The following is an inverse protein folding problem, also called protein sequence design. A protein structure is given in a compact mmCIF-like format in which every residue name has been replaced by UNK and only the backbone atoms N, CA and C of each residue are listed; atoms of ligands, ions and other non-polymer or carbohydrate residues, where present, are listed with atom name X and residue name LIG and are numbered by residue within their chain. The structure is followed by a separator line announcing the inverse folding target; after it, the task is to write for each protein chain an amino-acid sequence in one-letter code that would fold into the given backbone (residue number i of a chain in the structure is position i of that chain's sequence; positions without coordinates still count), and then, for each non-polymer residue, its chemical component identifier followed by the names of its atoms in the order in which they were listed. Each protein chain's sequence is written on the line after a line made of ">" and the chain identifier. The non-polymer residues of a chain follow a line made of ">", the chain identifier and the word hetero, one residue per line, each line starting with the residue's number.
data_IF_765597175353
#
_entry.id   IF_765597175353
#
_cell.length_a   1.000
_cell.length_b   1.000
_cell.length_c   1.000
_cell.angle_alpha   90.00
_cell.angle_beta   90.00
_cell.angle_gamma   90.00
#
_symmetry.space_group_name_H-M   'P 1'
#
loop_
_entity.id
_entity.type
_entity.pdbx_description
1 polymer ?
#
# COMPACT_ATOMS: atom_id res chain seq x y z
N UNK A 1 27.06 31.50 39.97
CA UNK A 1 26.76 31.57 38.30
C UNK A 1 27.21 30.66 37.39
N UNK A 2 26.19 29.55 37.01
CA UNK A 2 27.30 28.43 36.12
C UNK A 2 26.65 28.48 34.50
N UNK A 3 27.62 28.47 34.02
CA UNK A 3 27.75 27.51 32.00
C UNK A 3 26.24 28.04 31.31
N UNK A 4 26.50 28.17 30.13
CA UNK A 4 26.70 27.26 28.75
C UNK A 4 26.10 26.29 28.12
N UNK A 5 25.49 25.94 27.13
CA UNK A 5 25.65 27.22 25.91
C UNK A 5 24.80 26.44 24.87
N UNK A 6 24.46 27.56 23.69
CA UNK A 6 23.87 26.96 22.32
C UNK A 6 22.53 26.73 21.95
N UNK A 7 22.22 27.40 20.83
CA UNK A 7 21.29 27.26 19.95
C UNK A 7 19.54 26.96 19.71
N UNK A 8 19.19 27.77 18.65
CA UNK A 8 17.84 27.36 17.73
C UNK A 8 16.83 26.83 18.52
N UNK A 9 15.69 26.57 18.33
CA UNK A 9 14.77 27.29 17.12
C UNK A 9 13.24 27.68 17.05
N UNK A 10 13.07 28.48 16.12
CA UNK A 10 11.31 28.86 15.92
C UNK A 10 10.38 28.06 16.36
N UNK A 11 9.40 28.80 16.98
CA UNK A 11 8.37 27.07 17.16
C UNK A 11 6.92 27.40 16.24
N UNK A 12 7.71 25.68 15.29
CA UNK A 12 6.66 25.60 14.57
C UNK A 12 5.30 24.80 15.40
N UNK A 13 4.45 25.47 15.09
CA UNK A 13 3.41 24.68 15.94
C UNK A 13 3.02 23.34 14.66
N UNK A 14 3.15 22.67 16.01
CA UNK A 14 2.69 20.92 15.06
C UNK A 14 1.32 21.09 14.51
N UNK A 15 0.96 21.03 13.40
CA UNK A 15 0.02 20.66 12.41
C UNK A 15 -0.18 19.27 12.19
N UNK A 16 0.07 18.31 13.13
CA UNK A 16 -0.20 17.26 13.40
C UNK A 16 -1.89 16.62 12.98
N UNK A 17 -2.07 16.76 11.30
CA UNK A 17 -3.15 15.77 11.37
C UNK A 17 -3.21 14.79 11.80
N UNK A 18 -3.93 13.93 12.48
CA UNK A 18 -4.46 13.06 13.17
C UNK A 18 -4.80 12.26 12.22
N UNK A 19 -3.73 11.01 11.61
CA UNK A 19 -3.95 10.49 10.63
C UNK A 19 -5.33 9.70 10.70
N UNK A 20 -6.11 9.58 9.59
CA UNK A 20 -7.88 9.10 9.87
C UNK A 20 -7.72 7.42 10.08
N UNK A 21 -7.49 7.45 11.06
CA UNK A 21 -6.99 6.08 11.47
C UNK A 21 -7.34 4.64 10.97
N UNK A 22 -8.80 4.65 9.90
CA UNK A 22 -8.70 3.31 9.26
C UNK A 22 -9.42 3.51 7.52
N UNK A 23 -7.97 4.34 7.36
CA UNK A 23 -7.78 4.23 6.23
C UNK A 23 -6.19 3.70 6.02
N UNK A 24 -5.28 3.77 6.91
CA UNK A 24 -4.17 3.38 6.94
C UNK A 24 -4.35 1.68 6.76
N UNK A 25 -3.35 0.79 5.95
CA UNK A 25 -3.44 -0.28 5.73
C UNK A 25 -2.12 -0.93 5.05
N UNK A 26 -1.57 -1.91 5.71
CA UNK A 26 -0.44 -2.10 5.52
C UNK A 26 -0.46 -3.56 4.72
N UNK A 27 -1.62 -3.89 4.59
CA UNK A 27 -2.38 -5.12 4.36
C UNK A 27 -1.45 -6.58 5.26
N UNK A 28 -0.94 -6.62 6.19
CA UNK A 28 0.01 -7.37 6.83
C UNK A 28 -1.23 -8.18 7.22
N UNK A 29 -2.38 -8.47 8.07
CA UNK A 29 -3.52 -8.84 8.34
C UNK A 29 -4.47 -9.34 7.50
N UNK A 30 -5.15 -7.96 6.59
CA UNK A 30 -6.08 -8.50 6.25
C UNK A 30 -5.97 -7.13 4.74
N UNK A 31 -7.53 -7.05 4.14
CA UNK A 31 -7.82 -5.67 3.41
C UNK A 31 -7.89 -4.56 3.96
N UNK A 32 -7.98 -4.62 5.41
CA UNK A 32 -8.31 -3.31 6.15
C UNK A 32 -9.91 -3.00 5.70
N UNK A 33 -10.64 -3.99 5.39
CA UNK A 33 -11.81 -3.26 5.08
C UNK A 33 -11.89 -2.45 3.61
N UNK A 34 -10.64 -2.38 2.86
CA UNK A 34 -10.75 -1.96 1.24
C UNK A 34 -11.36 -3.32 0.28
N UNK A 35 -11.84 -3.13 -0.35
CA UNK A 35 -12.84 -3.63 -1.58
C UNK A 35 -12.31 -3.58 -2.56
N UNK A 36 -12.73 -4.55 -3.61
CA UNK A 36 -13.04 -3.88 -4.94
C UNK A 36 -14.03 -3.30 -5.92
N UNK A 37 -14.01 -2.26 -6.62
CA UNK A 37 -14.70 -1.40 -7.37
C UNK A 37 -15.79 -2.51 -8.29
N UNK A 38 -16.75 -1.36 -8.44
CA UNK A 38 -17.62 -1.79 -9.32
C UNK A 38 -17.53 -1.59 -10.69
N UNK A 39 -17.53 -2.77 -11.36
CA UNK A 39 -17.51 -2.94 -12.35
C UNK A 39 -15.61 -2.90 -13.21
N UNK A 40 -15.12 -3.52 -12.50
CA UNK A 40 -13.37 -3.51 -12.56
C UNK A 40 -13.77 -5.20 -13.24
N UNK A 41 -12.90 -5.15 -14.26
CA UNK A 41 -12.43 -6.04 -15.32
C UNK A 41 -11.43 -7.13 -14.38
N UNK A 42 -10.63 -6.34 -13.32
CA UNK A 42 -9.06 -7.32 -12.54
C UNK A 42 -9.80 -7.27 -11.37
N UNK A 43 -9.59 -8.71 -11.00
CA UNK A 43 -9.23 -8.54 -9.23
C UNK A 43 -8.37 -8.05 -8.80
N UNK A 44 -8.19 -7.35 -7.77
CA UNK A 44 -6.75 -7.27 -6.38
C UNK A 44 -6.63 -8.33 -5.48
N UNK A 45 -5.56 -8.77 -5.27
CA UNK A 45 -4.99 -9.81 -4.58
C UNK A 45 -3.88 -9.58 -4.04
N UNK A 46 -4.62 -9.91 -2.37
CA UNK A 46 -3.43 -10.00 -1.52
C UNK A 46 -2.43 -11.04 -1.32
N UNK A 47 -0.99 -10.35 -1.93
CA UNK A 47 -0.17 -11.36 -1.98
C UNK A 47 1.26 -11.51 -1.51
N UNK A 48 2.35 -12.34 -1.59
CA UNK A 48 3.45 -11.81 -0.86
C UNK A 48 4.42 -12.32 -1.96
N UNK A 49 5.60 -11.56 -2.09
CA UNK A 49 6.41 -11.73 -3.21
C UNK A 49 7.08 -13.42 -3.21
N UNK A 50 6.81 -13.11 -4.67
CA UNK A 50 6.95 -14.76 -5.44
C UNK A 50 8.26 -14.67 -6.29
N UNK A 51 9.45 -15.26 -5.73
CA UNK A 51 10.75 -15.09 -6.12
C UNK A 51 10.75 -16.30 -7.51
N UNK A 52 9.47 -16.16 -7.97
CA UNK A 52 9.50 -17.77 -9.21
C UNK A 52 9.24 -16.42 -10.58
N UNK A 53 9.64 -15.63 -11.54
CA UNK A 53 9.43 -15.48 -12.82
C UNK A 53 8.44 -16.36 -13.29
N UNK A 54 8.33 -17.56 -13.96
CA UNK A 54 7.92 -18.45 -14.27
C UNK A 54 6.47 -18.94 -13.93
N UNK A 55 6.05 -17.87 -12.51
CA UNK A 55 4.87 -18.33 -12.32
C UNK A 55 3.41 -17.17 -12.56
N UNK A 56 4.05 -16.45 -13.86
CA UNK A 56 3.33 -15.59 -14.46
C UNK A 56 2.85 -14.34 -13.60
N UNK A 57 3.25 -14.31 -12.26
CA UNK A 57 3.43 -13.39 -11.49
C UNK A 57 4.36 -12.58 -11.69
N UNK A 58 4.89 -11.32 -12.49
CA UNK A 58 5.31 -10.55 -12.20
C UNK A 58 5.53 -9.51 -10.97
N UNK A 59 5.69 -9.88 -10.05
CA UNK A 59 5.62 -8.70 -8.73
C UNK A 59 6.84 -8.18 -7.86
N UNK A 60 6.66 -7.34 -6.87
CA UNK A 60 8.15 -6.96 -6.52
C UNK A 60 8.51 -8.00 -5.54
N UNK A 61 10.13 -7.85 -5.20
CA UNK A 61 10.33 -9.00 -4.53
C UNK A 61 10.75 -8.97 -3.09
N UNK A 62 9.93 -7.96 -2.45
CA UNK A 62 9.94 -7.20 -1.15
C UNK A 62 8.44 -6.55 -0.95
N UNK A 63 7.94 -7.20 0.14
CA UNK A 63 7.11 -5.73 0.84
C UNK A 63 7.27 -4.92 1.15
N UNK A 64 7.03 -3.17 0.97
CA UNK A 64 7.52 -2.22 2.14
C UNK A 64 7.14 -1.92 3.52
N UNK A 65 6.37 -2.66 3.85
CA UNK A 65 6.38 -3.10 5.30
C UNK A 65 7.67 -3.58 6.15
N UNK A 66 7.83 -4.18 5.75
CA UNK A 66 9.15 -5.22 6.35
C UNK A 66 9.97 -5.15 5.55
N UNK A 67 9.81 -4.35 4.37
CA UNK A 67 10.88 -4.38 3.57
C UNK A 67 11.69 -5.74 3.18
N UNK A 68 11.55 -6.95 2.89
CA UNK A 68 11.33 -7.95 3.08
C UNK A 68 10.37 -9.42 2.27
N UNK A 69 10.88 -10.45 1.83
CA UNK A 69 9.89 -11.46 1.62
C UNK A 69 8.62 -11.80 1.94
N UNK A 70 8.62 -11.49 3.72
CA UNK A 70 7.62 -12.07 4.22
C UNK A 70 6.00 -11.42 4.62
N UNK A 71 6.57 -10.06 3.68
CA UNK A 71 5.25 -9.34 4.13
C UNK A 71 4.08 -9.36 3.05
N UNK A 72 3.37 -8.55 2.84
CA UNK A 72 1.92 -9.02 2.35
C UNK A 72 1.66 -7.46 1.27
N UNK A 73 1.30 -7.83 -0.13
CA UNK A 73 0.74 -6.15 -0.81
C UNK A 73 -0.66 -6.85 -1.31
N UNK A 74 -1.07 -5.78 -2.15
CA UNK A 74 -1.90 -5.90 -2.84
C UNK A 74 -1.50 -5.73 -4.50
N UNK A 75 -2.13 -6.25 -5.39
CA UNK A 75 -1.38 -6.47 -6.79
C UNK A 75 -2.91 -6.60 -7.21
N UNK A 76 -2.89 -6.24 -8.73
CA UNK A 76 -3.62 -7.09 -10.13
C UNK A 76 -2.97 -8.23 -10.62
N UNK A 77 -3.37 -9.32 -10.53
CA UNK A 77 -2.89 -10.37 -11.39
C UNK A 77 -3.06 -10.90 -12.59
N UNK A 78 -2.25 -9.69 -13.38
CA UNK A 78 -2.28 -9.75 -14.84
C UNK A 78 -2.13 -10.83 -15.63
N UNK A 79 -2.41 -11.60 -16.54
CA UNK A 79 -2.11 -13.12 -17.09
C UNK A 79 -1.42 -11.95 -17.74
N UNK A 80 -0.40 -13.23 -18.11
CA UNK A 80 0.47 -13.28 -19.98
C UNK A 80 -0.37 -14.15 -20.63
N UNK A 81 -0.91 -13.21 -22.18
CA UNK A 81 0.02 -11.72 -22.80
C UNK A 81 -1.28 -10.65 -21.58
N UNK A 82 -0.14 -9.61 -21.68
CA UNK A 82 -1.12 -8.58 -20.89
C UNK A 82 -2.22 -8.18 -21.99
N UNK A 83 -3.38 -7.94 -20.71
CA UNK A 83 -4.49 -7.67 -21.69
C UNK A 83 -4.50 -5.82 -22.35
N UNK A 84 -5.23 -5.86 -23.16
CA UNK A 84 -5.14 -4.46 -23.49
C UNK A 84 -4.95 -3.06 -22.78
N UNK A 85 -4.46 -1.98 -22.89
CA UNK A 85 -4.56 -1.23 -22.22
C UNK A 85 -5.41 -0.73 -21.53
N UNK A 86 -6.68 -0.78 -22.04
CA UNK A 86 -8.06 0.04 -21.69
C UNK A 86 -8.38 -1.23 -21.01
N UNK A 87 -8.07 -2.36 -20.39
CA UNK A 87 -8.53 -3.31 -19.64
C UNK A 87 -8.06 -2.59 -18.36
N UNK A 88 -7.06 -1.97 -18.19
CA UNK A 88 -6.32 -1.77 -16.66
C UNK A 88 -6.71 -0.80 -16.58
N UNK A 89 -7.57 0.43 -16.77
CA UNK A 89 -8.32 1.33 -16.34
C UNK A 89 -9.41 1.30 -15.75
N UNK A 90 -9.82 0.38 -15.77
CA UNK A 90 -11.46 -0.06 -14.80
C UNK A 90 -10.38 -1.01 -13.98
N UNK A 91 -9.33 -1.22 -13.28
CA UNK A 91 -9.00 -1.91 -11.81
C UNK A 91 -9.12 -0.48 -10.92
N UNK A 92 -10.33 -0.54 -9.72
CA UNK A 92 -10.36 -0.01 -8.67
C UNK A 92 -10.66 -0.64 -7.24
N UNK A 93 -9.88 0.15 -6.61
CA UNK A 93 -9.98 -0.59 -4.85
C UNK A 93 -10.77 0.70 -3.78
N UNK A 94 -11.71 0.44 -3.26
CA UNK A 94 -12.44 1.70 -2.34
C UNK A 94 -12.04 1.41 -1.30
N UNK A 95 -11.91 2.03 -1.16
CA UNK A 95 -11.66 2.54 0.59
C UNK A 95 -12.84 2.11 2.03
N UNK A 96 -12.13 1.89 3.19
CA UNK A 96 -13.04 1.41 3.75
C UNK A 96 -14.33 2.81 4.37
N UNK A 97 -15.45 2.50 4.50
CA UNK A 97 -16.44 3.72 4.71
C UNK A 97 -16.30 3.79 6.30
N UNK A 98 -15.81 4.68 7.05
CA UNK A 98 -15.18 5.20 8.44
C UNK A 98 -16.42 5.75 8.87
N UNK A 99 -17.11 5.40 10.58
CA UNK A 99 -17.96 5.97 11.27
C UNK A 99 -18.03 7.55 10.93
#
# INVERSE_FOLDING_TARGET
>A
LKAIQSSQSRTTQSLTTKAVAGYDCTFEQDMCGWTKGQGNTLDWFREQPSGNPLAGIIGPLTDHTYGNSTGYYVTTRVPIPIPAISDIDLSSIVSPRLP
#
